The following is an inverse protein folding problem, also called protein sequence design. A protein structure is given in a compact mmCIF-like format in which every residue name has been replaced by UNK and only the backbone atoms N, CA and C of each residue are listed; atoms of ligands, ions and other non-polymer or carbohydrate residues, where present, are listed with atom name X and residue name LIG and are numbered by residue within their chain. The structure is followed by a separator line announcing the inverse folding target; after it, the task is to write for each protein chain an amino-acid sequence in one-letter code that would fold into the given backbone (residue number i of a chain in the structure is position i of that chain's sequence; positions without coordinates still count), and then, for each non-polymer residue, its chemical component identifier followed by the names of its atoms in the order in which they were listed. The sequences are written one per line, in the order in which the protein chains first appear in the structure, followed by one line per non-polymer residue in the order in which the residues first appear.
data_IF_751077494887
#
_entry.id   IF_751077494887
#
_cell.length_a   1.000
_cell.length_b   1.000
_cell.length_c   1.000
_cell.angle_alpha   90.00
_cell.angle_beta   90.00
_cell.angle_gamma   90.00
#
_symmetry.space_group_name_H-M   'P 1'
#
loop_
_entity.id
_entity.type
_entity.pdbx_description
1 polymer ?
#
# COMPACT_ATOMS: atom_id res chain seq x y z
N UNK A 1 30.50 9.93 -20.41
CA UNK A 1 30.35 10.89 -18.93
C UNK A 1 29.44 10.77 -18.44
N UNK A 2 29.08 10.02 -17.28
CA UNK A 2 28.29 9.28 -16.65
C UNK A 2 27.84 10.53 -15.58
N UNK A 3 26.58 11.34 -15.04
CA UNK A 3 26.50 11.97 -14.33
C UNK A 3 26.21 10.97 -13.27
N UNK A 4 26.42 12.22 -12.02
CA UNK A 4 26.58 11.67 -10.44
C UNK A 4 24.78 10.76 -10.13
N UNK A 5 23.50 11.25 -10.77
CA UNK A 5 22.38 11.20 -10.67
C UNK A 5 22.13 10.14 -11.84
N UNK A 6 22.91 9.29 -12.71
CA UNK A 6 22.48 8.24 -13.67
C UNK A 6 22.02 7.19 -12.82
N UNK A 7 23.32 6.92 -11.45
CA UNK A 7 22.81 6.00 -10.83
C UNK A 7 21.08 5.59 -10.00
N UNK A 8 20.68 6.67 -9.69
CA UNK A 8 18.97 6.84 -9.37
C UNK A 8 18.52 7.05 -10.43
N UNK A 9 18.63 6.74 -11.56
CA UNK A 9 17.88 6.80 -12.75
C UNK A 9 16.57 5.68 -12.72
N UNK A 10 16.98 4.53 -11.85
CA UNK A 10 16.03 3.64 -11.76
C UNK A 10 15.00 3.85 -10.48
N UNK A 11 15.32 4.63 -9.69
CA UNK A 11 14.29 5.40 -8.67
C UNK A 11 13.75 6.48 -9.36
N UNK A 12 13.62 7.17 -9.99
CA UNK A 12 12.78 7.81 -11.11
C UNK A 12 12.07 7.39 -11.66
N UNK A 13 11.17 6.08 -11.58
CA UNK A 13 10.28 5.11 -11.97
C UNK A 13 9.19 6.21 -11.94
N UNK A 14 8.12 7.09 -12.80
CA UNK A 14 6.93 7.19 -12.73
C UNK A 14 5.96 6.34 -12.32
N UNK A 15 5.32 6.92 -10.93
CA UNK A 15 4.06 5.82 -10.89
C UNK A 15 3.44 5.28 -11.50
N UNK A 16 3.40 3.53 -11.99
CA UNK A 16 2.71 3.07 -12.64
C UNK A 16 1.41 2.19 -11.94
N UNK A 17 0.27 2.90 -12.01
CA UNK A 17 -0.97 2.11 -11.46
C UNK A 17 -1.68 1.49 -12.04
N UNK A 18 -1.37 1.07 -13.31
CA UNK A 18 -1.03 -0.52 -14.30
C UNK A 18 -0.62 -1.52 -13.52
N UNK A 19 1.00 -1.36 -13.49
CA UNK A 19 1.45 -2.00 -13.26
C UNK A 19 1.85 -2.48 -11.21
N UNK A 20 1.11 -1.82 -11.12
CA UNK A 20 0.91 -2.02 -9.54
C UNK A 20 -0.49 -3.03 -9.25
N UNK A 21 -1.60 -2.54 -9.83
CA UNK A 21 -3.11 -3.84 -10.31
C UNK A 21 -2.55 -4.91 -10.35
N UNK A 22 -1.60 -5.22 -11.67
CA UNK A 22 -1.44 -6.55 -11.83
C UNK A 22 -0.21 -7.10 -10.85
N UNK A 23 0.46 -6.47 -10.15
CA UNK A 23 0.93 -6.76 -8.78
C UNK A 23 0.38 -7.47 -8.18
N UNK A 24 -1.07 -6.47 -7.71
CA UNK A 24 -1.92 -6.63 -6.63
C UNK A 24 -2.83 -7.90 -6.97
N UNK A 25 -2.91 -7.96 -8.13
CA UNK A 25 -3.49 -9.09 -8.53
C UNK A 25 -2.75 -10.43 -8.89
N UNK A 26 -1.94 -10.38 -9.00
CA UNK A 26 -0.70 -11.78 -8.94
C UNK A 26 -0.26 -12.02 -7.54
N UNK A 27 -0.30 -11.09 -6.69
CA UNK A 27 -0.36 -11.58 -5.50
C UNK A 27 -1.64 -12.35 -4.45
N UNK A 28 -2.40 -11.83 -5.31
CA UNK A 28 -4.10 -12.47 -3.91
C UNK A 28 -3.97 -13.91 -5.13
N UNK A 29 -3.54 -14.47 -6.35
CA UNK A 29 -3.80 -15.25 -7.12
C UNK A 29 -2.91 -16.31 -6.73
N UNK A 30 -1.70 -15.92 -6.33
CA UNK A 30 -0.27 -16.53 -5.89
C UNK A 30 -0.13 -16.87 -4.52
N UNK A 31 -0.21 -15.80 -3.68
CA UNK A 31 0.06 -16.26 -2.60
C UNK A 31 -1.16 -15.71 -1.55
N UNK A 32 -2.40 -15.39 -1.58
CA UNK A 32 -3.48 -15.24 -1.27
C UNK A 32 -3.15 -13.90 -0.30
N UNK A 33 -2.41 -12.71 -0.63
CA UNK A 33 -2.29 -11.92 -0.23
C UNK A 33 -2.63 -10.69 -0.68
N UNK A 34 -3.37 -9.95 0.06
CA UNK A 34 -4.17 -8.75 -0.59
C UNK A 34 -3.85 -7.49 0.16
N UNK A 35 -3.83 -6.31 -0.53
CA UNK A 35 -3.32 -5.03 0.40
C UNK A 35 -4.64 -4.29 -0.36
N UNK A 36 -5.28 -3.81 0.72
CA UNK A 36 -6.58 -2.68 0.62
C UNK A 36 -6.39 -1.68 1.25
N UNK A 37 -6.40 -0.23 0.51
CA UNK A 37 -6.77 0.63 1.40
C UNK A 37 -8.14 0.98 2.10
N UNK A 38 -8.48 1.03 3.25
CA UNK A 38 -9.38 0.64 3.92
C UNK A 38 -10.31 1.97 3.26
N UNK A 39 -10.20 2.90 2.44
CA UNK A 39 -10.69 4.34 1.59
C UNK A 39 -11.87 3.84 0.76
N UNK A 40 -11.38 2.41 -0.07
CA UNK A 40 -11.55 2.00 -1.19
C UNK A 40 -13.07 0.82 -0.75
N UNK A 41 -13.11 0.48 0.64
CA UNK A 41 -14.27 -0.36 1.10
C UNK A 41 -15.51 0.72 0.83
N UNK A 42 -16.81 0.77 0.18
CA UNK A 42 -17.66 1.74 0.50
C UNK A 42 -18.60 1.26 1.81
N UNK A 43 -18.60 0.24 2.32
CA UNK A 43 -19.05 -0.29 3.60
C UNK A 43 -18.39 0.01 4.68
N UNK A 44 -18.90 0.83 5.45
CA UNK A 44 -18.61 1.04 7.23
C UNK A 44 -17.68 -0.50 7.65
N UNK A 45 -19.03 -1.33 7.85
CA UNK A 45 -18.76 -2.66 8.20
C UNK A 45 -17.07 -3.44 7.63
N UNK A 46 -17.59 -3.15 6.63
CA UNK A 46 -15.76 -4.02 5.91
C UNK A 46 -14.29 -3.06 6.12
N UNK A 47 -14.80 -1.60 6.01
CA UNK A 47 -13.50 -0.95 6.83
C UNK A 47 -12.96 -1.17 8.54
N UNK A 48 -14.33 -1.07 9.11
CA UNK A 48 -14.11 -1.60 10.54
C UNK A 48 -13.32 -2.93 10.41
N UNK A 49 -14.03 -4.05 10.35
CA UNK A 49 -13.41 -5.06 9.94
C UNK A 49 -11.98 -5.24 9.95
N UNK A 50 -11.63 -4.83 8.60
CA UNK A 50 -10.45 -4.41 8.25
C UNK A 50 -9.54 -3.81 9.20
N UNK A 51 -9.87 -2.67 9.90
CA UNK A 51 -9.05 -2.04 11.00
C UNK A 51 -9.02 -2.88 11.91
N UNK A 52 -10.09 -3.55 12.40
CA UNK A 52 -9.81 -4.69 14.18
C UNK A 52 -8.90 -5.48 13.29
N UNK A 53 -8.69 -6.34 12.43
CA UNK A 53 -8.21 -7.40 12.08
C UNK A 53 -6.22 -6.38 11.99
N UNK A 54 -6.44 -5.55 11.15
CA UNK A 54 -5.02 -4.75 11.01
C UNK A 54 -4.27 -4.36 12.58
N UNK A 55 -5.15 -3.87 13.51
CA UNK A 55 -4.93 -3.61 14.86
C UNK A 55 -4.71 -4.74 15.63
N UNK A 56 -5.38 -6.05 15.40
CA UNK A 56 -4.80 -7.62 16.19
C UNK A 56 -3.84 -7.62 15.51
N UNK A 57 -3.00 -7.87 14.27
CA UNK A 57 -2.06 -8.40 13.61
C UNK A 57 -0.84 -7.82 14.00
N UNK A 58 -0.97 -6.13 13.97
CA UNK A 58 0.27 -5.39 14.20
C UNK A 58 0.22 -4.07 15.11
N UNK A 59 -0.87 -3.99 15.94
CA UNK A 59 -0.67 -3.41 16.78
C UNK A 59 -1.81 -1.94 16.29
N UNK A 60 -2.28 -1.51 17.42
CA UNK A 60 -2.54 -0.03 17.26
C UNK A 60 -2.54 0.93 16.34
N UNK A 61 -3.16 1.19 15.52
CA UNK A 61 -2.56 2.14 14.18
C UNK A 61 -2.01 3.33 14.74
N UNK A 62 -0.68 3.80 14.59
CA UNK A 62 -0.58 5.19 15.36
C UNK A 62 -1.25 6.22 14.65
N UNK A 63 -2.01 7.04 15.09
CA UNK A 63 -2.48 8.51 14.68
C UNK A 63 -1.72 9.19 15.10
N UNK A 64 -0.81 9.45 14.20
CA UNK A 64 0.11 10.53 14.04
C UNK A 64 -0.96 11.59 14.13
N UNK A 65 -0.75 12.45 15.28
CA UNK A 65 -1.52 13.44 15.31
C UNK A 65 -0.01 14.20 15.36
N UNK A 66 -0.32 15.10 14.33
CA UNK A 66 0.38 16.22 13.51
C UNK A 66 0.12 17.17 14.51
N UNK A 67 0.94 17.67 15.74
CA UNK A 67 0.66 18.13 16.38
C UNK A 67 1.77 19.65 15.62
N UNK A 68 0.81 21.04 15.78
CA UNK A 68 1.54 22.48 15.86
C UNK A 68 0.75 23.05 14.96
#
# INVERSE_FOLDING_TARGET
MATPLARFASLSEEPDPARARRAAREAYHAHGIVLINPEWLSGWADRKQLEILAEKLFGKRKVDHGQG
#
